data_IF_501303886267
#
_entry.id   IF_501303886267
#
_cell.length_a   1.000
_cell.length_b   1.000
_cell.length_c   1.000
_cell.angle_alpha   90.00
_cell.angle_beta   90.00
_cell.angle_gamma   90.00
#
_symmetry.space_group_name_H-M   'P 1'
#
loop_
_entity.id
_entity.type
_entity.pdbx_description
1 polymer ?
#
# COMPACT_ATOMS: atom_id res chain seq x y z
N UNK A 1 -32.85 9.24 45.05
CA UNK A 1 -32.24 7.67 44.32
C UNK A 1 -32.90 8.12 42.77
N UNK A 2 -33.93 8.24 42.45
CA UNK A 2 -34.43 8.15 41.04
C UNK A 2 -33.35 8.77 40.02
N UNK A 3 -33.40 10.29 40.10
CA UNK A 3 -32.51 10.60 39.09
C UNK A 3 -31.10 10.23 39.44
N UNK A 4 -30.45 9.54 40.02
CA UNK A 4 -29.02 8.54 39.53
C UNK A 4 -29.11 7.31 39.30
N UNK A 5 -30.45 6.47 39.15
CA UNK A 5 -30.34 5.50 37.86
C UNK A 5 -30.90 5.47 36.99
N UNK A 6 -31.55 7.06 36.35
CA UNK A 6 -31.51 7.73 35.38
C UNK A 6 -29.87 7.67 34.07
N UNK A 7 -29.50 8.63 35.18
CA UNK A 7 -27.60 9.07 34.16
C UNK A 7 -26.99 7.77 34.04
N UNK A 8 -27.00 6.70 34.98
CA UNK A 8 -26.36 5.00 34.81
C UNK A 8 -27.16 4.59 33.58
N UNK A 9 -28.43 4.59 33.75
CA UNK A 9 -28.98 3.85 32.59
C UNK A 9 -28.48 4.76 30.75
N UNK A 10 -28.29 6.05 30.92
CA UNK A 10 -27.69 7.07 29.83
C UNK A 10 -26.00 6.77 29.75
N UNK A 11 -25.84 6.53 30.85
CA UNK A 11 -24.23 6.30 30.09
C UNK A 11 -23.72 5.08 29.45
N UNK A 12 -24.79 4.05 30.28
CA UNK A 12 -25.00 2.45 29.66
C UNK A 12 -25.36 2.67 28.00
N UNK A 13 -26.41 3.22 27.47
CA UNK A 13 -27.12 3.24 26.58
C UNK A 13 -25.96 3.68 25.47
N UNK A 14 -25.51 4.64 25.93
CA UNK A 14 -24.08 5.33 24.83
C UNK A 14 -23.20 4.90 24.57
N UNK A 15 -22.74 3.62 25.37
CA UNK A 15 -21.51 3.25 25.26
C UNK A 15 -21.93 1.81 24.53
N UNK A 16 -23.32 1.15 24.54
CA UNK A 16 -23.58 0.54 24.16
C UNK A 16 -23.69 1.14 22.51
N UNK A 17 -24.33 1.93 22.28
CA UNK A 17 -24.57 2.23 21.17
C UNK A 17 -23.05 2.73 19.76
N UNK A 18 -21.74 2.93 20.44
CA UNK A 18 -20.45 3.05 20.18
C UNK A 18 -19.98 1.84 19.73
N UNK A 19 -20.36 0.63 20.66
CA UNK A 19 -19.86 -0.78 20.43
C UNK A 19 -20.67 -1.05 18.73
N UNK A 20 -21.53 -0.33 18.64
CA UNK A 20 -22.32 -0.94 17.34
C UNK A 20 -22.45 0.06 15.95
N UNK A 21 -22.19 0.77 16.00
CA UNK A 21 -21.74 1.34 14.96
C UNK A 21 -20.01 0.84 14.66
N UNK A 22 -19.22 0.63 16.05
CA UNK A 22 -17.68 0.59 15.39
C UNK A 22 -17.00 -0.78 15.12
N UNK A 23 -18.56 -1.76 15.01
CA UNK A 23 -17.92 -3.01 14.46
C UNK A 23 -18.01 -2.90 12.81
N UNK A 24 -19.20 -2.29 12.16
CA UNK A 24 -19.11 -2.58 11.20
C UNK A 24 -18.74 -1.75 10.22
N UNK A 25 -18.25 -0.72 10.91
CA UNK A 25 -16.85 0.28 9.70
C UNK A 25 -15.63 -0.44 9.62
N UNK A 26 -15.20 -0.94 11.26
CA UNK A 26 -14.03 -1.90 10.92
C UNK A 26 -14.01 -3.17 9.81
N UNK A 27 -15.28 -3.44 9.97
CA UNK A 27 -15.74 -4.92 8.78
C UNK A 27 -15.68 -4.91 7.59
N UNK A 28 -16.20 -3.64 7.04
CA UNK A 28 -16.18 -2.62 5.72
C UNK A 28 -14.10 -2.40 5.70
N UNK A 29 -13.55 -1.72 6.68
CA UNK A 29 -12.68 -0.98 6.13
C UNK A 29 -11.47 -2.42 5.90
N UNK A 30 -11.70 -3.67 7.12
CA UNK A 30 -11.08 -4.55 6.65
C UNK A 30 -11.81 -5.35 5.15
N UNK A 31 -12.38 -5.68 4.86
CA UNK A 31 -12.72 -5.91 3.56
C UNK A 31 -12.65 -4.97 2.03
N UNK A 32 -12.41 -4.01 2.67
CA UNK A 32 -11.72 -3.21 1.74
C UNK A 32 -10.01 -3.47 1.15
N UNK A 33 -9.86 -3.40 2.91
CA UNK A 33 -8.05 -3.41 2.46
C UNK A 33 -7.67 -5.00 1.78
N UNK A 34 -8.48 -5.65 2.20
CA UNK A 34 -8.31 -7.47 1.77
C UNK A 34 -8.61 -7.56 0.24
N UNK A 35 -9.48 -6.56 -0.84
CA UNK A 35 -10.02 -6.52 -1.92
C UNK A 35 -8.67 -5.39 -2.23
N UNK A 36 -7.81 -4.47 -2.00
CA UNK A 36 -6.67 -3.88 -2.67
C UNK A 36 -5.42 -5.13 -2.89
N UNK A 37 -5.62 -6.01 -1.55
CA UNK A 37 -4.32 -6.66 -1.90
C UNK A 37 -4.53 -8.14 -2.61
N UNK A 38 -5.64 -8.39 -2.75
CA UNK A 38 -5.80 -9.21 -4.03
C UNK A 38 -5.85 -8.61 -5.08
N UNK A 39 -6.14 -7.32 -5.58
CA UNK A 39 -6.27 -6.92 -6.79
C UNK A 39 -4.53 -6.85 -7.01
N UNK A 40 -3.62 -6.20 -6.16
CA UNK A 40 -2.41 -6.14 -6.33
C UNK A 40 -1.93 -7.51 -6.79
N UNK A 41 -2.47 -8.32 -6.18
CA UNK A 41 -1.29 -9.67 -6.39
C UNK A 41 -1.73 -10.40 -7.40
N UNK A 42 -3.16 -10.06 -7.76
CA UNK A 42 -3.29 -10.57 -8.80
C UNK A 42 -2.48 -10.10 -10.46
N UNK A 43 -2.18 -9.07 -10.36
CA UNK A 43 -1.68 -8.05 -11.15
C UNK A 43 -0.28 -8.10 -10.89
N UNK A 44 0.50 -8.52 -9.97
CA UNK A 44 2.05 -8.88 -9.92
C UNK A 44 2.27 -10.21 -10.14
N UNK A 45 1.05 -11.14 -9.97
CA UNK A 45 1.19 -12.73 -10.44
C UNK A 45 1.17 -12.37 -11.81
N UNK A 46 0.54 -11.87 -12.51
CA UNK A 46 0.46 -11.86 -14.06
C UNK A 46 1.66 -11.13 -14.97
N UNK A 47 2.21 -9.92 -14.22
CA UNK A 47 3.84 -9.55 -14.72
C UNK A 47 4.48 -10.53 -14.54
N UNK A 48 4.43 -11.48 -13.38
CA UNK A 48 5.63 -12.60 -13.27
C UNK A 48 5.49 -13.37 -13.95
N UNK A 49 3.97 -13.81 -14.57
CA UNK A 49 3.82 -14.94 -15.76
C UNK A 49 4.47 -14.42 -17.17
N UNK A 50 5.02 -13.05 -17.30
CA UNK A 50 5.39 -12.91 -18.57
C UNK A 50 7.18 -13.29 -18.95
N UNK A 51 7.32 -14.13 -17.89
CA UNK A 51 9.03 -15.05 -17.73
C UNK A 51 10.00 -14.21 -17.83
N UNK A 52 10.26 -12.77 -17.40
CA UNK A 52 11.19 -11.67 -17.43
C UNK A 52 11.88 -11.80 -16.31
N UNK A 53 13.20 -11.50 -16.27
CA UNK A 53 13.92 -11.49 -15.12
C UNK A 53 13.75 -10.13 -14.22
N UNK A 54 13.80 -9.00 -15.22
CA UNK A 54 13.17 -7.84 -14.74
C UNK A 54 12.07 -7.76 -14.31
N UNK A 55 11.25 -7.64 -15.22
CA UNK A 55 9.50 -7.93 -14.29
C UNK A 55 9.44 -8.76 -13.21
N UNK A 56 10.28 -9.70 -13.06
CA UNK A 56 9.92 -10.28 -11.80
C UNK A 56 10.84 -9.51 -10.40
N UNK A 57 11.58 -9.12 -10.74
CA UNK A 57 12.21 -8.52 -9.94
C UNK A 57 11.77 -7.22 -9.60
N UNK A 58 10.84 -6.62 -10.55
CA UNK A 58 10.18 -5.52 -10.35
C UNK A 58 8.95 -5.92 -8.90
N UNK A 59 8.10 -6.94 -9.36
CA UNK A 59 6.90 -7.62 -8.77
C UNK A 59 7.53 -7.79 -7.35
N UNK A 60 8.61 -8.58 -7.22
CA UNK A 60 9.41 -8.83 -5.61
C UNK A 60 9.53 -7.32 -4.78
N UNK A 61 10.61 -6.40 -5.66
CA UNK A 61 10.56 -5.26 -4.74
C UNK A 61 9.32 -4.73 -4.72
N UNK A 62 8.19 -4.88 -5.37
CA UNK A 62 6.93 -4.26 -4.94
C UNK A 62 6.52 -4.76 -3.90
N UNK A 63 6.34 -6.02 -3.79
CA UNK A 63 5.62 -6.92 -2.75
C UNK A 63 6.41 -6.22 -1.64
N UNK A 64 7.50 -6.48 -1.42
CA UNK A 64 8.58 -5.87 -0.59
C UNK A 64 8.30 -4.51 0.23
N UNK A 65 8.19 -3.60 -0.57
CA UNK A 65 7.78 -2.25 -0.43
C UNK A 65 6.28 -1.49 0.08
N UNK A 66 5.37 -2.62 -0.73
CA UNK A 66 3.99 -1.89 -0.31
C UNK A 66 3.26 -3.63 -0.40
N UNK A 67 3.10 -4.01 1.07
CA UNK A 67 2.09 -5.30 1.53
C UNK A 67 1.31 -5.21 1.29
N UNK A 68 0.47 -3.90 2.10
CA UNK A 68 -0.68 -3.14 2.21
C UNK A 68 -0.64 -1.85 1.36
N UNK A 69 -0.72 -1.84 -0.37
CA UNK A 69 -0.84 -1.02 -1.13
C UNK A 69 -2.02 -0.12 -0.41
N UNK A 70 -1.84 1.31 -0.27
CA UNK A 70 -2.81 2.00 -0.60
C UNK A 70 -3.62 2.49 -1.71
N UNK A 71 -4.49 3.24 -2.02
CA UNK A 71 -5.21 3.48 -2.97
C UNK A 71 -4.44 3.64 -4.50
N UNK A 72 -3.70 4.67 -3.91
CA UNK A 72 -2.74 5.52 -4.35
C UNK A 72 -1.98 4.41 -5.15
N UNK A 73 -1.13 3.57 -4.34
CA UNK A 73 -0.12 2.65 -4.83
C UNK A 73 -1.04 1.67 -5.74
N UNK A 74 -2.20 1.20 -5.54
CA UNK A 74 -2.77 0.26 -6.42
C UNK A 74 -2.59 0.75 -7.59
N UNK A 75 -3.28 2.08 -7.58
CA UNK A 75 -3.28 2.98 -9.20
C UNK A 75 -2.17 2.96 -9.90
N UNK A 76 -0.97 3.44 -9.55
CA UNK A 76 -0.01 3.35 -9.85
C UNK A 76 0.80 1.90 -10.51
N UNK A 77 0.09 1.16 -9.65
CA UNK A 77 0.64 -0.42 -9.94
C UNK A 77 0.31 -0.61 -11.37
N UNK A 78 -1.46 -0.30 -11.89
CA UNK A 78 -2.40 -0.72 -12.78
C UNK A 78 -1.13 -0.23 -14.01
N UNK A 79 -0.58 1.41 -13.77
CA UNK A 79 -0.53 2.38 -15.03
C UNK A 79 1.22 1.62 -15.57
N UNK A 80 1.75 0.86 -14.35
CA UNK A 80 2.99 0.30 -14.77
C UNK A 80 2.76 -1.14 -15.24
N UNK A 81 2.09 -2.13 -14.29
CA UNK A 81 0.91 -2.76 -15.40
C UNK A 81 0.72 -2.75 -16.84
N UNK A 82 0.47 -1.76 -17.10
CA UNK A 82 0.26 -1.23 -18.85
C UNK A 82 1.17 -1.03 -19.43
N UNK A 83 2.10 -0.66 -18.98
CA UNK A 83 3.68 0.25 -19.63
C UNK A 83 4.30 -1.03 -19.60
N UNK A 84 4.65 -1.65 -18.49
CA UNK A 84 5.13 -3.15 -18.95
C UNK A 84 5.10 -4.64 -19.67
N UNK A 85 3.40 -4.44 -20.40
CA UNK A 85 2.76 -5.42 -21.42
C UNK A 85 2.74 -4.60 -22.18
N UNK A 86 3.02 -3.39 -22.66
CA UNK A 86 3.34 -2.80 -24.03
C UNK A 86 4.94 -2.71 -23.96
N UNK A 87 6.08 -2.79 -23.11
CA UNK A 87 7.21 -2.41 -23.28
C UNK A 87 7.82 -3.24 -22.30
N UNK A 88 8.06 -4.18 -22.07
CA UNK A 88 9.27 -4.88 -20.83
C UNK A 88 10.11 -4.54 -20.25
N UNK A 89 10.50 -3.75 -21.26
CA UNK A 89 11.92 -3.20 -20.85
C UNK A 89 11.86 -1.68 -19.74
N UNK A 90 10.56 -1.16 -19.72
CA UNK A 90 9.79 -0.25 -18.90
C UNK A 90 10.21 -0.39 -17.48
N UNK A 91 10.21 -1.77 -17.22
CA UNK A 91 10.39 -2.55 -15.60
C UNK A 91 11.39 -2.42 -14.96
N UNK A 92 13.10 -2.23 -16.19
CA UNK A 92 13.90 -1.62 -15.59
C UNK A 92 14.00 -0.48 -14.96
N UNK A 93 13.38 0.18 -15.24
CA UNK A 93 13.70 2.12 -14.70
C UNK A 93 12.79 2.06 -13.45
N UNK A 94 11.57 1.18 -13.09
CA UNK A 94 10.76 1.04 -12.01
C UNK A 94 11.43 -0.13 -10.97
N UNK A 95 12.53 -0.90 -11.08
CA UNK A 95 13.00 -1.54 -10.11
C UNK A 95 13.59 -0.60 -8.87
N UNK A 96 13.82 -0.83 -8.03
CA UNK A 96 14.78 -0.64 -6.62
C UNK A 96 15.83 -0.12 -6.95
N UNK A 97 16.91 -1.07 -7.59
CA UNK A 97 18.26 -1.41 -7.98
C UNK A 97 18.11 -0.17 -9.07
N UNK A 98 17.40 -0.06 -9.65
CA UNK A 98 17.83 1.07 -10.94
C UNK A 98 17.66 2.54 -10.39
N UNK A 99 16.31 2.31 -9.19
CA UNK A 99 16.39 4.01 -8.86
C UNK A 99 17.47 4.75 -7.81
N UNK A 100 18.05 3.33 -7.14
CA UNK A 100 19.34 3.39 -6.15
C UNK A 100 20.50 3.99 -6.89
N UNK A 101 20.49 3.40 -8.23
CA UNK A 101 22.03 3.70 -8.75
C UNK A 101 21.37 5.14 -9.89
N UNK A 102 20.42 5.48 -10.09
CA UNK A 102 20.27 6.47 -11.11
C UNK A 102 19.19 8.36 -10.58
N UNK A 103 18.94 8.00 -9.12
CA UNK A 103 18.34 9.08 -8.74
C UNK A 103 19.32 9.53 -7.32
N UNK A 104 19.29 10.91 -7.79
CA UNK A 104 20.47 11.53 -6.74
C UNK A 104 19.61 11.57 -5.72
N UNK A 105 18.62 11.42 -5.42
CA UNK A 105 17.96 11.61 -4.05
C UNK A 105 17.84 9.85 -3.44
N UNK A 106 17.97 8.89 -4.16
CA UNK A 106 18.60 7.43 -3.58
C UNK A 106 20.15 6.81 -3.42
N UNK A 107 20.88 7.72 -4.36
CA UNK A 107 22.27 7.53 -3.86
C UNK A 107 23.13 8.30 -3.29
N UNK A 108 22.20 9.01 -2.59
CA UNK A 108 23.03 10.04 -1.30
C UNK A 108 23.81 11.27 -1.23
N UNK A 109 23.63 11.82 -3.11
CA UNK A 109 24.29 12.75 -3.46
C UNK A 109 23.43 13.72 -3.13
N UNK A 110 22.49 13.75 -2.64
CA UNK A 110 21.52 14.78 -2.06
C UNK A 110 20.99 14.79 -0.61
N UNK A 111 21.57 15.31 0.34
CA UNK A 111 21.38 14.56 2.10
C UNK A 111 20.01 15.64 2.12
N UNK A 112 18.78 15.25 2.41
CA UNK A 112 17.72 16.38 2.06
C UNK A 112 18.11 16.83 4.03
N UNK A 113 17.93 17.72 4.43
CA UNK A 113 17.96 18.52 5.25
C UNK A 113 16.94 18.15 6.33
N UNK A 114 16.14 17.10 5.68
CA UNK A 114 15.41 16.43 6.79
C UNK A 114 14.84 15.09 6.49
N UNK A 115 15.94 14.25 7.06
CA UNK A 115 15.86 12.85 7.14
C UNK A 115 16.03 12.03 8.24
N UNK A 116 14.42 12.09 8.82
CA UNK A 116 14.53 11.07 9.62
C UNK A 116 13.98 10.08 9.50
N UNK A 117 14.59 9.34 8.56
CA UNK A 117 14.08 8.08 7.67
C UNK A 117 14.88 7.65 6.80
N UNK A 118 15.43 6.48 6.84
CA UNK A 118 16.61 6.04 5.61
C UNK A 118 16.22 5.92 4.05
N UNK A 119 16.55 6.18 3.24
CA UNK A 119 16.10 6.58 2.05
C UNK A 119 15.67 5.24 0.98
N UNK A 120 14.49 4.88 1.55
CA UNK A 120 14.01 3.70 1.01
C UNK A 120 13.71 4.23 -0.45
N UNK A 121 14.14 3.94 -1.02
CA UNK A 121 13.92 4.07 -3.01
C UNK A 121 13.16 3.36 -3.20
N UNK A 122 11.77 2.96 -3.10
CA UNK A 122 10.59 2.06 -3.23
C UNK A 122 10.67 1.95 -4.72
N UNK A 123 10.14 0.91 -5.20
CA UNK A 123 10.08 0.29 -6.86
C UNK A 123 8.87 1.29 -7.09
N UNK A 124 8.54 1.83 -8.76
CA UNK A 124 7.67 2.17 -9.11
C UNK A 124 7.89 3.26 -10.06
N UNK A 125 6.76 4.52 -10.47
CA UNK A 125 7.25 5.37 -11.39
C UNK A 125 8.25 6.46 -10.81
#
# INVERSE_FOLDING_TARGET
>A
MFKLILVVLAFVAVSALVDLGGSDERAAQVTYDAQRIEAQDAILTGLQAMNDATVSEFASDWRKAFPEPSPAKLSELRDIEQRIKNDKTAAVKMTRAYKMKHSPFCNGEVKAVVSLSSPDCPPGL
#
